data_IF_255299921043
#
_entry.id   IF_255299921043
#
_cell.length_a   1.000
_cell.length_b   1.000
_cell.length_c   1.000
_cell.angle_alpha   90.00
_cell.angle_beta   90.00
_cell.angle_gamma   90.00
#
_symmetry.space_group_name_H-M   'P 1'
#
loop_
_entity.id
_entity.type
_entity.pdbx_description
1 polymer ?
#
# COMPACT_ATOMS: atom_id res chain seq x y z
N UNK A 1 -44.10 -67.42 -31.70
CA UNK A 1 -42.71 -66.74 -32.39
C UNK A 1 -42.66 -66.82 -33.59
N UNK A 2 -43.11 -65.48 -34.11
CA UNK A 2 -41.87 -64.52 -34.26
C UNK A 2 -42.47 -62.68 -34.24
N UNK A 3 -43.22 -62.38 -33.32
CA UNK A 3 -43.83 -61.21 -33.27
C UNK A 3 -42.86 -60.42 -31.78
N UNK A 4 -42.26 -60.12 -31.78
CA UNK A 4 -41.06 -59.08 -30.73
C UNK A 4 -39.91 -58.90 -30.87
N UNK A 5 -39.53 -58.96 -32.55
CA UNK A 5 -38.29 -58.67 -32.77
C UNK A 5 -38.37 -57.19 -33.79
N UNK A 6 -39.55 -57.17 -34.44
CA UNK A 6 -40.04 -56.08 -35.48
C UNK A 6 -40.41 -54.65 -35.03
N UNK A 7 -40.88 -54.74 -33.23
CA UNK A 7 -41.04 -53.46 -32.95
C UNK A 7 -40.01 -52.73 -32.06
N UNK A 8 -38.67 -53.31 -31.94
CA UNK A 8 -37.43 -52.79 -31.75
C UNK A 8 -36.45 -51.90 -32.55
N UNK A 9 -36.34 -52.57 -33.59
CA UNK A 9 -36.02 -51.80 -34.85
C UNK A 9 -36.73 -50.68 -35.65
N UNK A 10 -37.82 -50.92 -35.79
CA UNK A 10 -38.40 -49.40 -35.78
C UNK A 10 -38.62 -47.94 -35.31
N UNK A 11 -38.60 -48.62 -33.77
CA UNK A 11 -38.38 -47.53 -33.01
C UNK A 11 -36.84 -46.80 -33.09
N UNK A 12 -35.56 -47.12 -33.70
CA UNK A 12 -34.23 -47.02 -33.71
C UNK A 12 -34.30 -46.24 -35.71
N UNK A 13 -35.14 -45.68 -36.17
CA UNK A 13 -34.85 -45.35 -37.36
C UNK A 13 -35.30 -44.33 -37.50
N UNK A 14 -36.44 -44.14 -36.29
CA UNK A 14 -37.37 -42.55 -36.64
C UNK A 14 -36.50 -41.29 -35.70
N UNK A 15 -35.40 -41.42 -35.21
CA UNK A 15 -34.41 -40.64 -35.11
C UNK A 15 -33.59 -39.87 -35.78
N UNK A 16 -33.53 -40.34 -36.77
CA UNK A 16 -32.09 -40.13 -38.09
C UNK A 16 -32.70 -39.22 -39.00
N UNK A 17 -34.59 -38.94 -38.99
CA UNK A 17 -34.66 -37.91 -40.43
C UNK A 17 -35.66 -37.12 -39.82
N UNK A 18 -35.28 -36.02 -38.83
CA UNK A 18 -35.70 -34.49 -39.05
C UNK A 18 -34.62 -33.55 -38.51
N UNK A 19 -33.89 -33.14 -39.29
CA UNK A 19 -34.39 -31.81 -39.93
C UNK A 19 -33.07 -31.66 -41.06
N UNK A 20 -32.95 -32.29 -41.97
CA UNK A 20 -32.14 -31.57 -43.41
C UNK A 20 -32.84 -30.09 -44.00
N UNK A 21 -32.92 -29.46 -43.14
CA UNK A 21 -33.59 -27.99 -43.74
C UNK A 21 -32.90 -27.22 -44.30
N UNK A 22 -32.79 -26.83 -45.88
CA UNK A 22 -31.53 -25.86 -46.27
C UNK A 22 -31.84 -24.44 -45.55
N UNK A 23 -30.53 -24.16 -44.79
CA UNK A 23 -30.05 -22.81 -44.53
C UNK A 23 -30.31 -21.61 -45.51
N UNK A 24 -31.09 -20.80 -45.71
CA UNK A 24 -31.61 -20.02 -46.34
C UNK A 24 -30.13 -18.96 -45.50
N UNK A 25 -29.10 -18.41 -46.75
CA UNK A 25 -28.23 -17.27 -46.25
C UNK A 25 -28.96 -16.34 -45.44
N UNK A 26 -29.29 -16.52 -44.08
CA UNK A 26 -29.02 -15.21 -43.38
C UNK A 26 -27.56 -14.87 -43.00
N UNK A 27 -27.36 -13.79 -43.45
CA UNK A 27 -26.23 -12.82 -43.54
C UNK A 27 -26.27 -12.80 -42.03
N UNK A 28 -25.88 -13.80 -41.10
CA UNK A 28 -25.04 -13.60 -40.27
C UNK A 28 -24.12 -12.44 -40.21
N UNK A 29 -25.19 -11.23 -39.10
CA UNK A 29 -24.04 -10.11 -38.65
C UNK A 29 -23.23 -10.88 -37.54
N UNK A 30 -21.89 -11.13 -38.19
CA UNK A 30 -21.37 -11.72 -36.81
C UNK A 30 -21.32 -10.73 -35.64
N UNK A 31 -22.19 -11.86 -34.67
CA UNK A 31 -22.00 -11.22 -33.31
C UNK A 31 -20.30 -10.92 -33.07
N UNK A 32 -20.05 -10.04 -33.24
CA UNK A 32 -19.07 -9.16 -32.41
C UNK A 32 -18.95 -10.20 -30.96
N UNK A 33 -18.17 -11.62 -30.81
CA UNK A 33 -17.68 -11.48 -30.08
C UNK A 33 -16.95 -10.73 -29.52
N UNK A 34 -17.43 -9.34 -28.53
CA UNK A 34 -16.27 -8.29 -28.01
C UNK A 34 -15.02 -9.44 -27.41
N UNK A 35 -14.10 -9.31 -28.44
CA UNK A 35 -12.68 -9.85 -27.73
C UNK A 35 -13.04 -8.84 -26.53
N UNK A 36 -13.03 -9.17 -25.13
CA UNK A 36 -12.89 -8.34 -24.12
C UNK A 36 -11.34 -8.12 -24.52
N UNK A 37 -11.34 -6.95 -24.57
CA UNK A 37 -10.25 -6.10 -24.75
C UNK A 37 -9.05 -6.43 -23.36
N UNK A 38 -7.66 -7.33 -23.53
CA UNK A 38 -6.76 -7.13 -22.44
C UNK A 38 -7.49 -5.92 -22.05
N UNK A 39 -7.36 -6.28 -20.58
CA UNK A 39 -7.22 -4.82 -19.61
C UNK A 39 -5.77 -4.79 -19.54
N UNK A 40 -5.20 -3.36 -19.14
CA UNK A 40 -3.97 -3.31 -19.04
C UNK A 40 -3.22 -3.82 -17.76
N UNK A 41 -3.44 -4.84 -16.90
CA UNK A 41 -3.31 -5.17 -15.67
C UNK A 41 -3.42 -6.45 -16.03
N UNK A 42 -4.00 -7.20 -17.15
CA UNK A 42 -3.78 -8.47 -17.28
C UNK A 42 -2.46 -8.89 -18.12
N UNK A 43 -1.37 -7.88 -18.04
CA UNK A 43 0.29 -7.94 -18.51
C UNK A 43 1.05 -8.45 -17.48
N UNK A 44 0.14 -8.11 -16.01
CA UNK A 44 0.88 -7.95 -14.82
C UNK A 44 1.53 -9.49 -14.63
N UNK A 45 0.43 -10.47 -14.80
CA UNK A 45 1.19 -11.57 -14.90
C UNK A 45 1.50 -12.58 -16.05
N UNK A 46 1.89 -11.87 -17.15
CA UNK A 46 2.72 -12.38 -18.14
C UNK A 46 4.40 -13.12 -17.73
N UNK A 47 4.25 -14.53 -18.11
CA UNK A 47 5.49 -14.86 -17.57
C UNK A 47 6.83 -13.82 -17.77
N UNK A 48 7.20 -13.64 -16.47
CA UNK A 48 8.88 -13.12 -16.51
C UNK A 48 9.48 -14.23 -15.22
N UNK A 49 10.69 -14.15 -15.66
CA UNK A 49 11.87 -14.23 -14.06
C UNK A 49 11.49 -13.81 -12.62
N UNK A 50 11.48 -14.54 -11.56
CA UNK A 50 11.34 -13.52 -10.38
C UNK A 50 12.70 -13.75 -9.76
N UNK A 51 12.79 -12.22 -9.63
CA UNK A 51 14.34 -11.85 -9.65
C UNK A 51 14.22 -11.14 -7.50
N UNK A 52 15.29 -11.42 -6.94
CA UNK A 52 15.91 -11.42 -5.62
C UNK A 52 16.69 -10.08 -5.75
N UNK A 53 16.09 -8.34 -4.71
CA UNK A 53 17.36 -7.61 -4.93
C UNK A 53 17.41 -7.85 -3.15
N UNK A 54 18.91 -8.39 -3.15
CA UNK A 54 19.41 -8.44 -2.21
C UNK A 54 19.62 -7.78 -0.85
N UNK A 55 20.15 -6.53 -1.34
CA UNK A 55 20.10 -5.72 -0.62
C UNK A 55 18.99 -5.20 -0.16
N UNK A 56 17.57 -4.49 -1.02
CA UNK A 56 16.33 -4.46 -0.08
C UNK A 56 15.92 -5.49 0.09
N UNK A 57 15.90 -6.64 0.65
CA UNK A 57 14.98 -7.94 0.97
C UNK A 57 14.15 -8.09 0.46
N UNK A 58 13.61 -7.98 -1.29
CA UNK A 58 12.36 -7.78 -1.92
C UNK A 58 12.60 -8.94 -3.14
N UNK A 59 11.53 -9.67 -3.84
CA UNK A 59 11.61 -10.02 -4.74
C UNK A 59 10.86 -9.38 -5.77
N UNK A 60 10.81 -9.41 -6.76
CA UNK A 60 10.42 -8.58 -8.33
C UNK A 60 10.04 -9.27 -9.61
N UNK A 61 9.16 -9.16 -10.32
CA UNK A 61 9.05 -9.54 -11.34
C UNK A 61 8.76 -8.26 -13.03
N UNK A 62 9.80 -8.53 -13.47
CA UNK A 62 9.99 -7.26 -14.89
C UNK A 62 9.76 -7.81 -16.04
N UNK A 63 8.66 -7.04 -16.64
CA UNK A 63 8.30 -7.76 -18.34
C UNK A 63 8.56 -5.88 -19.13
N UNK A 64 8.92 -6.27 -20.33
CA UNK A 64 8.86 -5.03 -21.33
C UNK A 64 8.37 -5.67 -22.18
N UNK A 65 6.57 -5.04 -22.27
CA UNK A 65 6.12 -5.17 -23.81
C UNK A 65 6.46 -3.83 -24.67
N UNK A 66 6.79 -4.43 -25.87
CA UNK A 66 7.50 -3.09 -26.49
C UNK A 66 6.12 -2.13 -27.51
N UNK A 67 4.79 -2.93 -27.20
CA UNK A 67 3.67 -2.17 -27.76
C UNK A 67 3.14 -0.83 -26.73
N UNK A 68 3.62 -1.53 -25.57
CA UNK A 68 2.88 -1.17 -24.09
C UNK A 68 3.40 -0.66 -22.74
N UNK A 69 4.57 -0.91 -22.96
CA UNK A 69 5.65 -0.31 -22.00
C UNK A 69 6.02 -1.44 -21.18
N UNK A 70 6.55 -0.87 -19.65
CA UNK A 70 7.28 -1.61 -18.89
C UNK A 70 6.41 -1.92 -17.85
N UNK A 71 5.90 -3.50 -17.14
CA UNK A 71 5.51 -3.63 -16.19
C UNK A 71 6.02 -4.44 -15.17
N UNK A 72 5.96 -4.04 -13.92
CA UNK A 72 6.88 -4.32 -12.61
C UNK A 72 5.94 -5.05 -11.59
N UNK A 73 5.96 -6.37 -11.42
CA UNK A 73 5.41 -6.71 -9.75
C UNK A 73 6.69 -6.71 -8.83
N UNK A 74 6.22 -6.07 -7.53
CA UNK A 74 6.44 -6.06 -6.51
C UNK A 74 5.85 -7.18 -5.34
N UNK A 75 6.62 -8.33 -4.69
CA UNK A 75 6.42 -9.20 -3.91
C UNK A 75 6.74 -8.57 -2.77
N UNK A 76 6.30 -7.66 -1.89
CA UNK A 76 6.63 -7.48 -0.53
C UNK A 76 6.03 -8.30 0.64
N UNK A 77 7.10 -9.04 1.68
CA UNK A 77 6.48 -9.99 2.64
C UNK A 77 6.35 -8.87 3.51
N UNK A 78 5.14 -9.44 4.38
CA UNK A 78 3.95 -8.81 5.30
C UNK A 78 3.79 -9.97 6.62
N UNK A 79 4.11 -10.92 6.16
CA UNK A 79 4.04 -12.01 7.48
C UNK A 79 5.26 -12.04 8.19
N UNK A 80 5.10 -12.08 9.17
CA UNK A 80 6.58 -12.25 10.05
C UNK A 80 7.17 -13.57 9.72
N UNK A 81 6.75 -14.59 9.18
CA UNK A 81 7.56 -15.53 8.69
C UNK A 81 8.38 -15.35 7.67
N UNK A 82 7.78 -14.56 6.35
CA UNK A 82 8.54 -14.29 5.33
C UNK A 82 8.94 -12.78 5.32
N UNK A 83 9.23 -11.78 6.46
CA UNK A 83 10.07 -11.25 6.69
C UNK A 83 11.29 -11.29 7.39
N UNK A 84 11.03 -12.37 7.78
CA UNK A 84 12.21 -13.15 8.36
C UNK A 84 13.11 -14.04 7.47
N UNK A 85 12.37 -15.11 6.47
CA UNK A 85 12.98 -15.95 5.53
C UNK A 85 13.71 -14.62 4.56
N UNK A 86 13.01 -13.61 4.13
CA UNK A 86 13.55 -12.62 2.89
C UNK A 86 14.71 -11.81 3.54
N UNK A 87 14.89 -11.59 5.09
CA UNK A 87 16.18 -10.92 5.54
C UNK A 87 17.35 -11.92 5.43
N UNK A 88 17.00 -13.27 5.66
CA UNK A 88 18.02 -14.36 5.82
C UNK A 88 18.06 -15.24 4.45
N UNK A 89 17.50 -14.56 3.58
CA UNK A 89 16.94 -15.41 2.11
C UNK A 89 18.15 -16.30 1.91
N UNK A 90 19.41 -15.64 1.17
CA UNK A 90 20.46 -16.08 1.01
C UNK A 90 21.35 -17.00 2.01
N UNK A 91 21.28 -16.90 3.18
CA UNK A 91 21.82 -17.92 4.38
C UNK A 91 20.72 -19.11 4.12
N UNK A 92 19.56 -18.73 4.34
CA UNK A 92 18.76 -20.00 4.10
C UNK A 92 18.36 -20.81 2.76
N UNK A 93 19.01 -20.20 1.61
CA UNK A 93 19.03 -21.32 0.37
C UNK A 93 19.97 -21.31 -0.30
N UNK A 94 21.41 -21.16 0.45
CA UNK A 94 22.65 -21.38 0.18
C UNK A 94 22.73 -20.95 -1.24
N UNK A 95 22.40 -19.42 -1.38
CA UNK A 95 23.15 -18.62 -2.35
C UNK A 95 24.35 -17.97 -2.19
N UNK A 96 24.93 -17.35 -2.68
CA UNK A 96 25.70 -16.61 -2.58
C UNK A 96 25.96 -15.35 -3.68
N UNK A 97 25.31 -14.05 -3.27
CA UNK A 97 25.45 -12.53 -3.92
C UNK A 97 26.91 -12.41 -4.05
N UNK A 98 27.68 -12.65 -5.95
CA UNK A 98 28.20 -11.83 -6.66
C UNK A 98 28.56 -10.60 -6.41
N UNK A 99 29.64 -10.09 -6.74
CA UNK A 99 30.16 -8.12 -6.44
C UNK A 99 30.37 -8.01 -7.41
N UNK A 100 29.58 -6.96 -8.08
CA UNK A 100 30.05 -6.17 -9.81
C UNK A 100 30.61 -4.92 -8.79
N UNK A 101 32.43 -4.59 -8.81
CA UNK A 101 33.06 -4.08 -8.13
C UNK A 101 33.14 -2.48 -9.13
N UNK A 102 32.44 -2.22 -10.06
CA UNK A 102 32.73 -1.24 -11.32
C UNK A 102 31.51 -0.64 -10.95
N UNK A 103 30.08 -1.27 -10.62
CA UNK A 103 28.74 -0.89 -10.40
C UNK A 103 28.84 -0.60 -8.70
N UNK A 104 29.71 -1.41 -8.11
CA UNK A 104 28.99 -1.43 -6.80
C UNK A 104 27.54 -2.10 -6.39
N UNK A 105 27.67 -3.23 -7.09
CA UNK A 105 26.30 -3.51 -7.28
C UNK A 105 26.23 -5.21 -7.08
N UNK A 106 25.33 -5.62 -5.78
CA UNK A 106 25.36 -6.88 -5.76
C UNK A 106 24.19 -8.29 -6.81
N UNK A 107 24.89 -9.06 -7.93
CA UNK A 107 24.20 -10.00 -8.76
C UNK A 107 24.16 -11.38 -8.24
N UNK A 108 24.01 -11.88 -8.82
CA UNK A 108 23.87 -13.48 -8.40
C UNK A 108 24.17 -14.15 -10.33
N UNK A 109 25.10 -15.17 -9.90
CA UNK A 109 24.87 -16.59 -11.24
C UNK A 109 23.73 -16.45 -11.34
N UNK A 110 24.17 -17.17 -13.16
CA UNK A 110 22.40 -17.89 -13.53
C UNK A 110 22.28 -18.88 -13.09
N UNK A 111 23.13 -19.74 -12.39
CA UNK A 111 22.63 -21.44 -11.40
C UNK A 111 21.77 -20.68 -10.33
N UNK A 112 22.32 -19.55 -9.69
CA UNK A 112 21.64 -19.27 -8.47
C UNK A 112 20.25 -18.48 -8.87
N UNK A 113 20.39 -17.59 -9.70
CA UNK A 113 18.69 -16.92 -10.27
C UNK A 113 17.88 -17.64 -10.65
N UNK A 114 18.62 -18.80 -11.49
CA UNK A 114 17.48 -19.79 -11.53
C UNK A 114 17.07 -20.42 -10.43
N UNK A 115 17.47 -20.96 -9.53
CA UNK A 115 17.28 -21.38 -8.07
C UNK A 115 16.14 -20.94 -7.54
N UNK A 116 16.72 -19.56 -7.51
CA UNK A 116 16.14 -17.42 -6.74
C UNK A 116 14.53 -17.95 -7.36
N UNK A 117 14.46 -17.98 -8.75
CA UNK A 117 13.16 -18.04 -9.24
C UNK A 117 12.38 -19.13 -9.14
N UNK A 118 12.51 -20.21 -8.95
CA UNK A 118 12.34 -21.34 -8.03
C UNK A 118 11.50 -21.17 -7.47
N UNK A 119 12.90 -20.85 -6.00
CA UNK A 119 12.20 -20.85 -4.70
C UNK A 119 11.14 -19.74 -4.81
N UNK A 120 10.94 -18.73 -5.21
CA UNK A 120 10.16 -17.38 -4.84
C UNK A 120 9.20 -17.80 -6.12
N UNK A 121 8.84 -18.70 -6.69
CA UNK A 121 7.87 -18.74 -7.40
C UNK A 121 6.67 -19.96 -6.44
N UNK A 122 7.64 -20.67 -5.51
CA UNK A 122 6.52 -21.63 -4.95
C UNK A 122 6.19 -21.00 -3.64
N UNK A 123 7.40 -19.88 -3.09
CA UNK A 123 6.60 -19.33 -1.65
C UNK A 123 5.56 -17.92 -2.31
N UNK A 124 5.44 -17.58 -3.13
CA UNK A 124 4.99 -16.90 -3.92
C UNK A 124 3.43 -17.33 -4.26
N UNK A 125 3.19 -18.40 -4.71
CA UNK A 125 1.99 -19.19 -5.19
C UNK A 125 0.84 -18.86 -4.90
N UNK A 126 0.85 -18.78 -3.11
CA UNK A 126 -0.53 -18.85 -2.46
C UNK A 126 -0.63 -17.16 -2.30
N UNK A 127 -0.02 -16.37 -2.76
CA UNK A 127 -0.25 -14.71 -2.23
C UNK A 127 0.08 -14.44 -0.82
N UNK A 128 -0.44 -15.16 0.16
CA UNK A 128 -0.46 -15.12 1.29
C UNK A 128 1.43 -14.96 1.85
N UNK A 129 0.89 -13.67 2.72
CA UNK A 129 1.89 -13.40 3.70
C UNK A 129 2.94 -11.97 2.96
N UNK A 130 2.33 -12.20 1.05
CA UNK A 130 2.24 -10.86 0.48
C UNK A 130 1.51 -9.99 0.37
N UNK A 131 2.04 -8.70 0.74
CA UNK A 131 1.41 -7.15 -0.18
C UNK A 131 1.98 -7.44 -1.81
N UNK A 132 1.07 -7.19 -2.61
CA UNK A 132 1.75 -7.48 -4.26
C UNK A 132 1.29 -5.98 -5.19
N UNK A 133 2.40 -5.29 -5.59
CA UNK A 133 2.61 -4.19 -6.08
C UNK A 133 2.89 -4.10 -7.30
N UNK A 134 2.28 -3.80 -8.29
CA UNK A 134 2.72 -3.47 -10.10
C UNK A 134 2.55 -2.34 -10.41
N UNK A 135 3.88 -1.67 -10.90
CA UNK A 135 3.58 -0.76 -11.55
C UNK A 135 4.00 -0.67 -13.18
N UNK A 136 3.43 0.86 -13.75
CA UNK A 136 3.62 0.53 -15.41
C UNK A 136 4.05 1.63 -15.50
N UNK A 137 5.02 1.86 -16.71
CA UNK A 137 5.47 3.07 -17.32
C UNK A 137 5.33 3.00 -18.78
N UNK A 138 4.30 3.76 -19.29
CA UNK A 138 4.20 3.84 -20.42
C UNK A 138 5.17 3.60 -22.10
N UNK A 139 5.16 3.06 -22.84
CA UNK A 139 5.61 2.98 -24.05
C UNK A 139 6.62 4.07 -24.39
N UNK A 140 5.38 5.38 -24.55
CA UNK A 140 6.16 6.81 -25.01
C UNK A 140 7.49 7.13 -24.45
N UNK A 141 7.62 6.58 -22.84
CA UNK A 141 8.42 7.08 -22.29
C UNK A 141 9.99 6.60 -22.31
N UNK A 142 9.58 5.22 -23.21
CA UNK A 142 10.91 4.18 -23.20
C UNK A 142 11.45 4.21 -24.65
N UNK A 143 12.74 4.40 -24.89
CA UNK A 143 13.41 3.87 -26.37
C UNK A 143 13.80 2.64 -25.49
N UNK A 144 13.51 1.53 -27.03
CA UNK A 144 13.82 0.42 -27.26
C UNK A 144 15.35 0.78 -28.16
N UNK A 145 15.94 0.10 -27.51
CA UNK A 145 17.21 -0.20 -28.73
C UNK A 145 17.44 -1.13 -29.35
N UNK A 146 17.13 -2.53 -28.60
CA UNK A 146 16.75 -3.71 -28.99
C UNK A 146 16.47 -5.16 -28.51
N UNK A 147 16.30 -6.02 -27.89
CA UNK A 147 15.09 -7.23 -27.31
C UNK A 147 16.36 -7.10 -25.90
N UNK A 148 17.19 -6.50 -25.55
CA UNK A 148 17.61 -6.36 -24.43
C UNK A 148 17.93 -5.09 -23.52
N UNK A 149 17.79 -4.03 -24.28
CA UNK A 149 18.78 -2.63 -24.18
C UNK A 149 17.48 -1.65 -24.77
N UNK A 150 17.14 -1.26 -23.21
CA UNK A 150 16.12 0.20 -23.53
C UNK A 150 16.45 1.12 -22.54
N UNK A 151 16.13 2.54 -22.72
CA UNK A 151 16.41 3.79 -22.27
C UNK A 151 14.95 4.15 -21.40
N UNK A 152 15.06 4.81 -20.58
CA UNK A 152 13.46 5.28 -19.69
C UNK A 152 14.01 7.09 -20.13
N UNK A 153 13.26 7.82 -20.05
CA UNK A 153 13.61 9.41 -20.69
C UNK A 153 12.63 10.21 -19.89
N UNK A 154 13.42 10.32 -18.34
CA UNK A 154 12.93 11.54 -17.46
C UNK A 154 12.34 12.56 -18.40
N UNK A 155 11.27 13.52 -17.57
CA UNK A 155 10.38 13.02 -16.81
C UNK A 155 9.12 11.89 -17.39
N UNK A 156 8.93 11.01 -16.58
CA UNK A 156 8.04 9.86 -17.18
C UNK A 156 6.82 9.70 -16.52
N UNK A 157 5.87 9.58 -17.02
CA UNK A 157 4.45 9.20 -15.83
C UNK A 157 4.46 7.67 -15.26
N UNK A 158 4.23 7.30 -14.49
CA UNK A 158 4.41 5.34 -13.13
C UNK A 158 3.37 5.35 -13.08
N UNK A 159 2.22 4.61 -13.27
CA UNK A 159 1.11 4.07 -12.86
C UNK A 159 0.91 2.75 -11.79
N UNK A 160 0.59 3.06 -10.63
CA UNK A 160 0.70 2.04 -9.22
C UNK A 160 -0.46 0.95 -9.15
N UNK A 161 -0.87 -0.06 -8.96
CA UNK A 161 -1.81 -1.10 -8.60
C UNK A 161 -1.33 -2.10 -7.53
N UNK A 162 -2.50 -1.99 -7.43
CA UNK A 162 -2.31 -2.92 -5.97
C UNK A 162 -2.81 -4.69 -6.25
N UNK A 163 -2.84 -5.71 -5.81
CA UNK A 163 -3.48 -7.14 -5.80
C UNK A 163 -3.89 -7.37 -5.07
N UNK A 164 -5.21 -7.07 -5.12
CA UNK A 164 -6.52 -7.51 -3.44
C UNK A 164 -6.94 -9.04 -4.07
N UNK A 165 -6.89 -10.03 -3.56
CA UNK A 165 -8.28 -11.42 -3.86
C UNK A 165 -7.75 -11.29 -4.91
N UNK A 166 -6.88 -11.94 -5.85
CA UNK A 166 -6.46 -12.28 -7.41
C UNK A 166 -6.90 -10.86 -8.37
N UNK A 167 -7.55 -9.80 -7.87
CA UNK A 167 -7.77 -8.62 -8.89
C UNK A 167 -6.78 -7.56 -8.57
N UNK A 168 -6.53 -6.47 -9.65
CA UNK A 168 -5.38 -5.37 -9.78
C UNK A 168 -6.53 -4.29 -9.58
N UNK A 169 -6.00 -3.51 -8.42
CA UNK A 169 -6.72 -2.33 -8.23
C UNK A 169 -5.63 -1.15 -8.19
N UNK A 170 -5.87 -0.19 -9.27
CA UNK A 170 -5.56 0.99 -9.55
C UNK A 170 -5.28 2.15 -8.68
N UNK A 171 -4.01 2.52 -7.93
CA UNK A 171 -3.73 3.47 -6.65
C UNK A 171 -3.93 4.50 -7.15
N UNK A 172 -2.44 5.15 -8.10
CA UNK A 172 -2.25 6.29 -8.50
C UNK A 172 -1.42 6.28 -9.97
N UNK A 173 -0.77 7.59 -10.27
CA UNK A 173 -0.09 8.11 -11.00
C UNK A 173 0.78 8.63 -10.32
N UNK A 174 2.10 8.81 -10.76
CA UNK A 174 3.17 9.42 -10.10
C UNK A 174 3.81 9.84 -11.48
N UNK A 175 4.45 11.73 -11.27
CA UNK A 175 5.35 12.21 -12.48
C UNK A 175 6.66 11.66 -11.55
N UNK A 176 7.38 10.96 -11.91
CA UNK A 176 8.89 10.78 -11.71
C UNK A 176 10.06 11.76 -12.29
N UNK A 177 10.73 12.50 -11.84
CA UNK A 177 11.70 13.51 -12.20
C UNK A 177 13.08 13.41 -12.36
N UNK A 178 13.00 12.09 -11.92
CA UNK A 178 14.74 11.73 -11.91
C UNK A 178 15.00 10.40 -11.67
N UNK A 179 16.40 9.92 -11.64
CA UNK A 179 16.54 8.57 -11.30
C UNK A 179 16.18 8.49 -9.53
N UNK A 180 17.09 9.73 -8.84
CA UNK A 180 16.42 9.24 -7.41
C UNK A 180 15.43 9.08 -6.70
N UNK A 181 14.33 9.76 -7.37
CA UNK A 181 12.81 9.86 -7.31
C UNK A 181 12.36 8.75 -7.31
N UNK A 182 13.06 8.06 -8.90
CA UNK A 182 12.74 6.80 -9.08
C UNK A 182 12.99 5.55 -7.70
N UNK A 183 14.26 5.85 -7.42
CA UNK A 183 14.84 4.30 -6.51
C UNK A 183 13.74 5.02 -5.24
N UNK A 184 13.62 6.11 -4.84
CA UNK A 184 12.97 6.09 -3.47
C UNK A 184 11.44 6.12 -3.85
N UNK A 185 10.51 6.28 -4.97
CA UNK A 185 9.59 5.71 -4.62
C UNK A 185 8.93 4.45 -5.09
N UNK A 186 10.31 3.49 -5.39
CA UNK A 186 9.62 1.96 -5.81
C UNK A 186 10.43 1.44 -4.27
N UNK A 187 11.15 2.30 -3.67
CA UNK A 187 11.43 1.47 -2.34
C UNK A 187 10.58 0.38 -1.66
N UNK A 188 10.89 -0.34 -0.98
CA UNK A 188 10.23 -1.36 -0.19
C UNK A 188 9.08 -0.36 0.44
N UNK A 189 10.24 0.47 1.17
CA UNK A 189 8.39 1.71 2.13
C UNK A 189 8.02 2.04 1.64
N UNK A 190 8.37 3.33 0.65
CA UNK A 190 7.15 3.49 -0.32
C UNK A 190 6.17 2.74 -0.62
N UNK A 191 6.69 1.53 -1.26
CA UNK A 191 5.59 0.49 -2.26
C UNK A 191 4.56 -0.07 -0.90
N UNK A 192 4.79 -0.23 0.40
CA UNK A 192 4.22 -0.61 1.20
C UNK A 192 3.49 0.86 1.76
N UNK A 193 3.97 1.78 1.79
CA UNK A 193 3.18 3.35 2.00
C UNK A 193 1.75 3.32 1.48
N UNK A 194 1.60 2.79 -0.14
CA UNK A 194 0.77 3.51 -1.45
C UNK A 194 -0.42 2.59 -0.86
N UNK A 195 -0.56 1.78 -0.31
CA UNK A 195 -2.03 0.94 0.00
C UNK A 195 -2.34 1.40 1.04
N UNK A 196 -1.91 2.47 1.37
CA UNK A 196 -2.18 3.15 3.09
C UNK A 196 -3.04 4.72 2.65
N UNK A 197 -2.32 4.99 0.92
CA UNK A 197 -3.27 6.31 0.44
C UNK A 197 -4.87 5.90 -0.27
N UNK A 198 -4.69 4.76 -0.34
CA UNK A 198 -6.41 4.44 -1.34
C UNK A 198 -7.35 4.17 -0.22
N UNK A 199 -7.55 3.68 1.19
CA UNK A 199 -8.68 3.36 2.19
C UNK A 199 -8.82 5.60 2.24
N UNK A 200 -8.71 6.25 1.57
CA UNK A 200 -8.87 7.55 1.78
C UNK A 200 -10.58 8.43 1.05
N UNK A 201 -10.83 7.25 0.75
CA UNK A 201 -12.71 6.98 0.18
C UNK A 201 -13.53 6.37 1.19
N UNK A 202 -14.00 7.11 2.53
CA UNK A 202 -15.14 6.74 3.43
C UNK A 202 -15.59 5.66 3.26
N UNK A 203 -15.09 4.77 3.98
CA UNK A 203 -15.94 3.82 4.29
C UNK A 203 -16.17 3.50 5.88
N UNK A 204 -17.77 3.08 6.03
CA UNK A 204 -18.27 3.52 7.36
C UNK A 204 -18.15 2.68 8.35
N UNK A 205 -17.59 2.02 8.14
CA UNK A 205 -17.08 0.87 9.27
C UNK A 205 -16.10 1.41 10.44
N UNK A 206 -15.88 2.19 10.88
CA UNK A 206 -14.58 3.22 12.23
C UNK A 206 -15.04 1.30 13.02
N UNK A 207 -13.83 0.58 13.17
CA UNK A 207 -13.88 -0.62 13.88
C UNK A 207 -13.43 -0.06 15.64
N UNK A 208 -13.34 1.16 16.15
CA UNK A 208 -12.95 1.35 17.04
C UNK A 208 -12.96 3.41 16.83
N UNK A 209 -13.98 3.67 17.77
CA UNK A 209 -14.37 5.17 18.20
C UNK A 209 -13.74 5.66 19.44
N UNK A 210 -12.71 6.50 18.76
CA UNK A 210 -11.96 7.44 19.93
C UNK A 210 -12.54 8.56 20.37
N UNK A 211 -13.82 9.19 20.24
CA UNK A 211 -14.63 10.03 20.65
C UNK A 211 -14.59 9.92 22.28
N UNK A 212 -14.44 11.58 22.71
CA UNK A 212 -14.46 11.64 24.20
C UNK A 212 -13.26 12.54 25.06
N UNK A 213 -13.40 12.24 26.04
CA UNK A 213 -12.22 13.04 26.78
C UNK A 213 -10.97 12.31 27.55
N UNK A 214 -9.91 12.19 26.73
CA UNK A 214 -8.99 11.72 27.58
C UNK A 214 -7.64 12.24 28.67
N UNK A 215 -7.29 11.46 29.53
CA UNK A 215 -6.18 12.22 30.20
C UNK A 215 -5.43 11.24 31.17
N UNK A 216 -3.80 11.65 31.45
CA UNK A 216 -3.53 10.54 32.09
C UNK A 216 -4.02 10.13 33.82
N UNK A 217 -4.77 11.09 33.97
CA UNK A 217 -5.03 11.16 35.31
C UNK A 217 -6.94 12.16 35.47
N UNK A 218 -7.69 11.42 35.40
CA UNK A 218 -9.00 12.09 35.26
C UNK A 218 -9.43 13.39 36.32
N UNK A 219 -9.30 12.94 37.52
CA UNK A 219 -9.24 13.64 38.34
C UNK A 219 -7.99 14.82 38.83
N UNK A 220 -6.80 14.60 38.29
CA UNK A 220 -5.91 15.74 38.69
C UNK A 220 -4.84 16.33 37.71
N UNK A 221 -5.48 15.86 36.17
CA UNK A 221 -4.95 16.34 35.22
C UNK A 221 -4.99 17.99 34.34
N UNK A 222 -3.62 18.25 34.58
CA UNK A 222 -3.97 19.36 33.57
C UNK A 222 -3.68 19.62 32.00
N UNK A 223 -3.04 18.49 31.39
CA UNK A 223 -3.36 17.89 30.19
C UNK A 223 -4.53 17.51 29.82
N UNK A 224 -5.28 17.82 28.64
CA UNK A 224 -6.40 17.19 28.68
C UNK A 224 -6.54 17.10 26.75
N UNK A 225 -7.09 15.96 26.15
CA UNK A 225 -7.31 15.89 24.43
C UNK A 225 -8.87 15.39 24.69
N UNK A 226 -9.71 16.11 24.02
CA UNK A 226 -10.58 16.11 23.44
C UNK A 226 -11.01 15.60 22.21
N UNK A 227 -11.81 14.34 22.41
CA UNK A 227 -11.79 14.33 20.25
C UNK A 227 -13.41 13.90 20.11
N UNK A 228 -13.78 15.04 18.97
CA UNK A 228 -14.70 14.83 18.55
C UNK A 228 -14.89 14.52 16.91
N UNK A 229 -14.62 13.04 16.21
CA UNK A 229 -15.21 12.45 14.95
C UNK A 229 -13.46 12.77 14.36
N UNK A 230 -13.45 13.84 13.98
CA UNK A 230 -11.87 13.80 12.97
C UNK A 230 -11.38 15.38 13.41
N UNK A 231 -11.69 15.56 14.38
CA UNK A 231 -11.05 16.86 15.25
C UNK A 231 -11.03 16.66 16.53
N UNK A 232 -10.21 17.23 17.34
CA UNK A 232 -9.19 17.42 18.80
C UNK A 232 -8.68 18.64 18.88
N UNK A 233 -9.10 18.78 20.31
CA UNK A 233 -8.67 19.89 21.16
C UNK A 233 -8.01 19.27 21.63
N UNK A 234 -6.16 19.66 22.33
CA UNK A 234 -5.32 19.74 23.05
C UNK A 234 -4.94 20.49 24.18
N UNK A 235 -4.98 20.27 25.39
CA UNK A 235 -4.32 21.36 26.31
C UNK A 235 -2.91 20.84 26.16
N UNK A 236 -1.71 21.35 25.29
CA UNK A 236 -0.35 21.04 25.29
C UNK A 236 0.26 21.45 26.54
N UNK A 237 0.12 23.18 27.14
CA UNK A 237 0.41 23.37 27.86
C UNK A 237 -0.69 23.88 29.05
N UNK A 238 -1.58 23.73 30.11
CA UNK A 238 -2.06 24.28 30.95
C UNK A 238 -2.28 26.19 30.66
N UNK A 239 -3.11 27.02 30.70
CA UNK A 239 -2.70 27.76 30.88
C UNK A 239 -2.04 29.04 29.72
N UNK A 240 -1.40 28.52 28.36
CA UNK A 240 -0.22 28.97 27.93
C UNK A 240 -0.50 28.22 26.72
N UNK A 241 -0.97 27.12 25.92
CA UNK A 241 -1.32 26.48 24.54
C UNK A 241 -2.35 25.60 24.87
N UNK A 242 -3.26 25.88 23.57
CA UNK A 242 -4.53 25.10 24.12
C UNK A 242 -4.46 24.89 22.18
N UNK A 243 -4.84 23.72 21.64
CA UNK A 243 -4.61 23.63 20.15
C UNK A 243 -5.63 22.76 19.55
N UNK A 244 -6.29 23.23 18.74
CA UNK A 244 -7.05 22.51 17.66
C UNK A 244 -6.69 21.09 16.65
N UNK A 245 -6.61 20.66 16.35
CA UNK A 245 -6.47 19.49 15.70
C UNK A 245 -7.13 18.77 14.85
N UNK A 246 -6.79 18.41 13.68
CA UNK A 246 -7.64 17.81 12.59
C UNK A 246 -6.40 16.12 12.19
N UNK A 247 -7.63 15.33 12.62
CA UNK A 247 -7.34 13.68 11.79
C UNK A 247 -6.39 13.99 10.90
N UNK A 248 -5.25 13.77 10.63
CA UNK A 248 -3.79 13.91 9.30
C UNK A 248 -4.50 11.94 8.73
N UNK A 249 -4.80 11.40 9.43
CA UNK A 249 -4.56 10.04 8.94
C UNK A 249 -4.51 8.92 10.17
N UNK A 250 -5.67 7.87 9.42
CA UNK A 250 -5.41 7.00 10.25
C UNK A 250 -4.85 5.67 9.88
N UNK A 251 -4.33 4.47 11.05
CA UNK A 251 -3.13 3.48 10.71
C UNK A 251 -4.31 2.48 11.34
N UNK A 252 -5.02 1.47 10.96
CA UNK A 252 -6.37 0.79 11.09
C UNK A 252 -5.39 -0.92 11.84
N UNK A 253 -4.09 -0.81 11.16
CA UNK A 253 -3.39 -2.00 11.23
C UNK A 253 -2.83 -2.37 12.59
N UNK A 254 -2.59 -1.05 13.89
CA UNK A 254 -1.96 -0.87 14.66
C UNK A 254 -3.19 -0.22 16.02
N UNK A 255 -4.22 0.28 15.33
CA UNK A 255 -5.24 1.18 15.66
C UNK A 255 -4.42 2.26 16.17
N UNK A 256 -4.18 3.16 14.90
CA UNK A 256 -3.42 4.56 15.00
C UNK A 256 -3.64 5.57 14.83
N UNK A 257 -3.88 6.74 15.20
CA UNK A 257 -3.78 7.79 14.68
C UNK A 257 -3.40 9.44 14.79
N UNK A 258 -2.89 9.52 13.41
CA UNK A 258 -1.40 11.11 13.15
C UNK A 258 -2.90 11.99 13.13
N UNK A 259 -2.57 13.27 13.89
CA UNK A 259 -3.15 14.61 13.70
C UNK A 259 -2.21 15.58 13.81
N UNK A 260 -2.75 16.76 12.91
CA UNK A 260 -1.83 17.82 12.60
C UNK A 260 -2.43 19.05 13.17
N UNK A 261 -1.70 20.14 13.47
CA UNK A 261 -2.28 21.13 13.53
C UNK A 261 -3.46 22.15 12.97
N UNK A 262 -5.08 22.05 13.19
CA UNK A 262 -5.98 22.75 12.75
C UNK A 262 -5.58 24.11 11.29
N UNK A 263 -5.49 24.90 12.68
CA UNK A 263 -5.47 26.25 12.40
C UNK A 263 -4.35 27.04 13.61
N UNK A 264 -4.25 28.46 13.27
CA UNK A 264 -3.41 28.54 14.24
C UNK A 264 -4.08 29.28 15.88
N UNK A 265 -3.62 28.79 16.38
CA UNK A 265 -4.95 28.72 18.16
C UNK A 265 -5.13 30.33 17.97
N UNK A 266 -6.15 30.12 18.96
CA UNK A 266 -6.90 31.72 19.19
C UNK A 266 -6.58 31.87 20.79
N UNK A 267 -6.68 31.01 21.56
CA UNK A 267 -6.19 31.22 22.70
C UNK A 267 -4.95 31.03 23.52
N UNK A 268 -3.92 31.80 23.44
CA UNK A 268 -2.13 31.35 23.46
C UNK A 268 -2.15 32.60 24.61
N UNK A 269 -1.51 31.80 25.97
CA UNK A 269 -0.97 32.46 26.74
C UNK A 269 0.44 33.14 26.33
N UNK A 270 1.25 33.56 26.97
CA UNK A 270 2.86 34.31 26.60
C UNK A 270 3.78 33.54 26.24
N UNK A 271 3.71 31.80 26.55
CA UNK A 271 4.73 30.85 25.50
C UNK A 271 4.22 31.12 24.37
N UNK A 272 3.15 30.49 24.32
CA UNK A 272 2.36 30.54 22.96
C UNK A 272 2.16 31.83 21.95
N UNK A 273 2.53 32.85 22.48
CA UNK A 273 2.50 34.25 21.81
C UNK A 273 3.86 34.34 20.93
N UNK A 274 4.85 33.56 21.51
CA UNK A 274 6.46 33.46 21.08
C UNK A 274 6.71 32.47 20.13
N UNK A 275 5.80 32.14 19.46
CA UNK A 275 5.68 30.74 18.35
C UNK A 275 5.74 31.04 17.08
N UNK A 276 6.40 30.05 16.29
CA UNK A 276 6.37 30.60 15.26
C UNK A 276 4.52 29.52 14.51
N UNK A 277 3.62 30.29 14.75
CA UNK A 277 2.31 29.37 14.11
C UNK A 277 2.19 29.58 13.01
N UNK A 278 2.55 30.08 12.56
CA UNK A 278 2.39 30.58 10.69
C UNK A 278 3.27 29.25 9.87
N UNK A 279 4.26 28.66 10.65
CA UNK A 279 4.70 27.94 9.98
C UNK A 279 4.50 26.58 10.38
N UNK A 280 3.76 26.26 11.27
CA UNK A 280 3.49 24.75 12.05
C UNK A 280 1.91 24.50 11.57
N UNK A 281 1.32 25.03 11.11
CA UNK A 281 0.15 25.22 10.51
C UNK A 281 0.45 24.24 8.80
N UNK A 282 0.56 22.93 8.85
CA UNK A 282 1.37 22.31 7.66
C UNK A 282 0.35 20.96 7.68
N UNK A 283 0.70 20.02 7.00
CA UNK A 283 0.31 18.53 6.81
C UNK A 283 1.76 17.52 7.56
N UNK A 284 2.23 18.33 8.48
CA UNK A 284 3.39 17.49 9.29
C UNK A 284 2.34 16.84 10.57
N UNK A 285 2.50 15.83 10.79
CA UNK A 285 1.87 15.10 12.15
C UNK A 285 2.81 15.89 13.29
N UNK A 286 1.78 16.16 14.34
CA UNK A 286 2.26 17.09 15.66
C UNK A 286 2.11 15.40 17.16
N UNK A 287 1.01 14.75 16.73
CA UNK A 287 0.42 14.01 17.70
C UNK A 287 0.42 12.62 17.29
N UNK A 288 0.39 11.71 17.86
CA UNK A 288 0.00 10.09 17.59
C UNK A 288 -0.98 9.74 18.21
N UNK A 289 -1.74 8.94 18.22
CA UNK A 289 -2.51 8.00 19.17
C UNK A 289 -2.25 6.72 18.59
N UNK A 290 -2.53 5.96 20.01
CA UNK A 290 -2.16 4.14 19.48
C UNK A 290 -3.52 4.14 20.53
N UNK A 291 -4.46 3.09 19.63
CA UNK A 291 -5.42 2.68 20.66
C UNK A 291 -4.65 1.10 21.48
N UNK A 292 -5.33 0.95 22.55
CA UNK A 292 -4.58 -0.04 23.64
C UNK A 292 -6.12 -1.14 23.43
N UNK A 293 -7.41 -0.65 23.95
CA UNK A 293 -8.91 -0.67 23.81
C UNK A 293 -9.87 0.72 23.98
N UNK A 294 -10.83 0.07 24.36
CA UNK A 294 -11.90 0.97 24.42
C UNK A 294 -11.74 2.04 25.38
N UNK A 295 -10.90 1.77 26.58
CA UNK A 295 -10.56 2.88 27.62
C UNK A 295 -9.10 3.08 27.73
N UNK A 296 -8.54 2.77 27.06
CA UNK A 296 -6.84 3.48 27.34
C UNK A 296 -6.00 3.72 25.55
N UNK A 297 -5.23 4.20 26.02
CA UNK A 297 -4.34 4.51 24.45
C UNK A 297 -3.30 5.29 24.83
N UNK A 298 -2.28 4.77 23.81
CA UNK A 298 -0.98 5.49 23.83
C UNK A 298 -1.16 6.92 22.94
N UNK A 299 -0.76 8.17 23.72
CA UNK A 299 -0.36 9.72 23.28
C UNK A 299 1.54 9.87 22.76
N UNK A 300 1.71 10.20 21.77
CA UNK A 300 2.71 10.37 21.47
C UNK A 300 2.60 11.99 20.98
N UNK A 301 3.36 12.99 21.65
CA UNK A 301 3.56 14.05 20.93
C UNK A 301 4.93 13.85 20.91
N UNK A 302 4.93 14.84 19.38
CA UNK A 302 6.30 15.37 18.39
C UNK A 302 6.58 16.58 18.58
N UNK A 303 5.48 17.65 19.05
CA UNK A 303 6.17 19.13 18.92
C UNK A 303 6.17 19.54 17.52
N UNK A 304 5.72 20.71 17.82
CA UNK A 304 5.30 21.19 16.31
C UNK A 304 5.99 21.36 15.05
N UNK A 305 6.17 21.27 13.58
CA UNK A 305 6.93 20.81 12.52
C UNK A 305 7.33 22.35 12.13
N UNK A 306 8.34 22.72 12.28
CA UNK A 306 8.12 24.18 11.44
C UNK A 306 8.96 23.87 9.89
N UNK A 307 7.89 24.61 9.33
CA UNK A 307 8.43 24.53 7.64
C UNK A 307 9.00 25.14 6.80
N UNK A 308 9.39 26.22 7.71
CA UNK A 308 11.01 26.72 7.35
C UNK A 308 12.12 26.25 7.81
N UNK A 309 12.14 25.85 9.20
CA UNK A 309 13.55 25.45 9.59
C UNK A 309 13.84 23.86 9.85
N UNK A 310 12.47 23.64 9.17
CA UNK A 310 12.65 22.14 8.60
C UNK A 310 13.15 20.96 10.25
N UNK A 311 12.68 21.45 11.20
CA UNK A 311 12.54 21.21 12.38
C UNK A 311 11.48 21.08 13.12
N UNK A 312 11.20 19.97 14.76
CA UNK A 312 10.43 20.02 15.27
C UNK A 312 10.61 20.65 17.14
N UNK A 313 9.85 22.06 16.68
CA UNK A 313 10.02 23.06 18.21
C UNK A 313 8.82 22.69 19.21
N UNK A 314 8.84 22.74 20.40
CA UNK A 314 8.31 22.74 21.47
C UNK A 314 7.98 21.38 21.60
N UNK A 315 8.71 20.44 22.40
CA UNK A 315 8.63 18.92 22.23
C UNK A 315 8.28 18.73 24.06
N UNK A 316 7.52 19.59 24.28
CA UNK A 316 6.94 19.12 25.75
C UNK A 316 5.60 19.46 25.80
N UNK A 317 4.46 18.89 26.85
CA UNK A 317 3.69 18.81 27.51
C UNK A 317 3.56 18.64 28.76
N UNK A 318 1.84 18.66 29.45
CA UNK A 318 1.63 18.25 30.22
C UNK A 318 1.53 17.09 30.58
N UNK A 319 0.90 16.36 29.59
CA UNK A 319 1.29 14.85 29.71
C UNK A 319 2.16 14.10 30.23
N UNK A 320 3.79 14.71 29.59
CA UNK A 320 4.83 13.92 30.14
C UNK A 320 4.85 14.65 31.29
N UNK A 321 4.78 15.28 31.94
CA UNK A 321 4.91 16.14 33.45
C UNK A 321 3.83 15.37 34.34
N UNK A 322 2.90 14.40 34.09
CA UNK A 322 2.07 14.22 34.66
C UNK A 322 2.05 12.45 34.53
N UNK A 323 2.98 11.87 33.49
CA UNK A 323 3.39 11.06 33.34
C UNK A 323 4.65 10.38 34.19
N UNK A 324 5.00 9.47 35.17
CA UNK A 324 5.80 8.39 35.33
C UNK A 324 6.57 7.83 34.59
N UNK A 325 5.77 7.51 33.09
CA UNK A 325 6.40 6.57 32.51
C UNK A 325 6.70 7.45 31.55
N UNK A 326 7.81 6.58 30.53
CA UNK A 326 8.31 7.18 29.30
C UNK A 326 7.35 7.44 28.26
N UNK A 327 6.36 5.96 28.07
CA UNK A 327 5.21 6.40 27.58
C UNK A 327 4.23 6.81 28.09
N UNK A 328 3.60 7.81 27.29
CA UNK A 328 1.88 8.41 28.22
C UNK A 328 0.61 7.21 27.71
N UNK A 329 0.02 7.03 28.54
CA UNK A 329 -1.21 6.52 28.47
C UNK A 329 -2.14 7.48 28.83
N UNK A 330 -3.18 7.52 28.04
CA UNK A 330 -4.54 8.43 28.13
C UNK A 330 -5.33 7.01 28.81
N UNK A 331 -6.08 7.45 29.53
CA UNK A 331 -7.68 6.92 30.08
C UNK A 331 -8.59 7.68 29.52
N UNK A 332 -9.44 7.41 29.61
CA UNK A 332 -11.15 7.39 28.80
C UNK A 332 -11.50 8.43 30.22
N UNK A 333 -12.01 9.27 30.72
CA UNK A 333 -12.50 10.30 31.32
C UNK A 333 -14.64 10.19 31.08
N UNK A 334 -15.35 9.19 31.69
CA UNK A 334 -16.32 9.65 31.68
C UNK A 334 -16.45 11.40 31.80
N UNK A 335 -17.92 11.75 30.84
CA UNK A 335 -18.52 13.08 31.27
C UNK A 335 -18.53 13.30 32.66
#
# INVERSE_FOLDING_TARGET
MKINFLFLHLLLFLCILSCNGQEKSVTLIPAKEDKIKPSLTDNFNKTSNLYFDSEKKLSFSSTLIKELGKFTVYYIPRSKEEIIDYQNFEKNHDIIPLRDEENSLNYFSDADQKKIDKILREKIKSEKGFQIIGTFIPKNFINIENDNEYNISFPYSQKYYQKENGKWKYLFEKKITNAEEEISNNSKNALLSFTIAQKETSDPNVKYSVNGNWQVDCKKGAGSLSIDGNEASLTVLYNQIYIDMKELKRYDFEKGIAYTLKEVPEDIGNIGRGLNWKEYVNNEPIAYLKIIDENTMFFYWYGFYNKTTKQREFKETNFQQESKTKEIILKRCSP
#
